data_IF_581288485777
#
_entry.id   IF_581288485777
#
_cell.length_a   1.000
_cell.length_b   1.000
_cell.length_c   1.000
_cell.angle_alpha   90.00
_cell.angle_beta   90.00
_cell.angle_gamma   90.00
#
_symmetry.space_group_name_H-M   'P 1'
#
loop_
_entity.id
_entity.type
_entity.pdbx_description
1 polymer ?
#
# COMPACT_ATOMS: atom_id res chain seq x y z
N UNK A 1 1.64 -11.57 6.52
CA UNK A 1 0.50 -10.43 6.76
C UNK A 1 1.86 -9.65 7.68
N UNK A 2 2.14 -8.04 7.50
CA UNK A 2 2.93 -7.82 8.14
C UNK A 2 2.24 -6.39 8.71
N UNK A 3 1.05 -6.23 8.62
CA UNK A 3 -0.15 -5.55 9.36
C UNK A 3 -0.25 -5.56 10.81
N UNK A 4 -0.60 -6.70 10.97
CA UNK A 4 -0.74 -7.26 11.93
C UNK A 4 0.20 -7.08 12.96
N UNK A 5 1.17 -7.35 12.72
CA UNK A 5 2.36 -6.85 13.96
C UNK A 5 2.86 -5.53 14.27
N UNK A 6 2.16 -4.59 13.35
CA UNK A 6 2.21 -3.58 13.25
C UNK A 6 1.55 -2.75 14.93
N UNK A 7 0.20 -3.51 15.20
CA UNK A 7 -0.82 -2.84 16.28
C UNK A 7 -0.20 -2.94 17.75
N UNK A 8 0.47 -4.19 17.85
CA UNK A 8 0.75 -4.40 19.32
C UNK A 8 2.35 -3.86 20.03
N UNK A 9 3.04 -3.50 19.06
CA UNK A 9 4.64 -3.08 19.51
C UNK A 9 5.19 -1.58 19.17
N UNK A 10 4.34 -0.77 18.65
CA UNK A 10 4.79 0.49 18.53
C UNK A 10 5.89 0.35 17.06
N UNK A 11 5.58 0.28 16.05
CA UNK A 11 6.83 0.10 14.84
C UNK A 11 7.85 1.64 15.60
N UNK A 12 9.03 0.78 15.87
CA UNK A 12 10.37 1.84 15.57
C UNK A 12 10.73 1.94 14.08
N UNK A 13 9.52 2.32 13.53
CA UNK A 13 9.94 2.52 11.69
C UNK A 13 9.71 3.84 11.87
N UNK A 14 10.12 4.46 11.55
CA UNK A 14 10.04 6.14 10.74
C UNK A 14 8.76 6.02 9.90
N UNK A 15 8.98 4.72 9.25
CA UNK A 15 8.48 4.82 7.65
C UNK A 15 7.53 3.41 7.46
N UNK A 16 6.79 3.26 6.88
CA UNK A 16 5.83 2.15 6.26
C UNK A 16 5.41 1.59 5.08
N UNK A 17 6.28 0.76 3.96
CA UNK A 17 5.40 0.84 3.18
C UNK A 17 4.92 -0.62 2.71
N UNK A 18 3.57 -0.07 2.09
CA UNK A 18 2.99 -1.54 1.27
C UNK A 18 3.01 -1.70 -0.24
N UNK A 19 3.55 -2.64 -1.03
CA UNK A 19 3.54 -3.05 -2.11
C UNK A 19 2.75 -4.15 -2.51
N UNK A 20 1.63 -4.01 -3.69
CA UNK A 20 0.93 -5.28 -3.90
C UNK A 20 0.32 -5.79 -2.69
N UNK A 21 -0.35 -4.93 -1.58
CA UNK A 21 -1.30 -5.79 -0.83
C UNK A 21 -2.78 -5.51 -1.25
N UNK A 22 -3.24 -7.00 -0.42
CA UNK A 22 -4.85 -6.77 -0.71
C UNK A 22 -5.74 -6.42 0.43
N UNK A 23 -5.04 -4.79 1.16
CA UNK A 23 -5.56 -4.69 2.09
C UNK A 23 -4.74 -4.65 3.54
N UNK A 24 -4.88 -3.64 4.75
CA UNK A 24 -3.48 -3.37 5.70
C UNK A 24 -4.08 -4.15 6.94
N UNK A 25 -5.37 -4.34 7.12
CA UNK A 25 -6.58 -4.66 8.64
C UNK A 25 -7.22 -3.10 9.00
N UNK A 26 -7.13 -1.91 8.04
CA UNK A 26 -7.77 -1.10 8.38
C UNK A 26 -8.27 -0.24 7.26
N UNK A 27 -8.69 0.72 7.08
CA UNK A 27 -9.65 1.65 6.12
C UNK A 27 -8.66 3.00 5.64
N UNK A 28 -8.41 3.32 6.56
CA UNK A 28 -7.47 4.43 6.36
C UNK A 28 -6.15 4.86 6.61
N UNK A 29 -5.13 5.46 6.47
CA UNK A 29 -3.72 5.03 7.11
C UNK A 29 -3.50 5.95 8.61
N UNK A 30 -4.20 6.80 8.74
CA UNK A 30 -4.52 7.27 10.41
C UNK A 30 -4.69 6.29 11.19
N UNK A 31 -5.66 4.94 10.88
CA UNK A 31 -5.72 3.85 11.39
C UNK A 31 -4.79 2.96 11.98
N UNK A 32 -3.57 3.42 11.58
CA UNK A 32 -2.13 2.49 11.78
C UNK A 32 -1.35 2.87 12.72
N UNK A 33 -1.57 3.94 13.82
CA UNK A 33 -0.82 4.08 14.63
C UNK A 33 0.59 4.88 14.51
N UNK A 34 0.78 5.36 12.88
CA UNK A 34 2.02 6.12 12.54
C UNK A 34 1.12 7.45 11.54
N UNK A 35 1.29 8.40 11.92
CA UNK A 35 1.19 9.73 11.19
C UNK A 35 1.12 9.16 9.71
N UNK A 36 0.04 9.33 9.02
CA UNK A 36 -0.36 9.35 7.72
C UNK A 36 1.19 9.56 6.63
N UNK A 37 1.78 10.33 7.03
CA UNK A 37 2.90 11.21 6.17
C UNK A 37 4.04 10.45 5.60
N UNK A 38 4.03 9.52 7.13
CA UNK A 38 5.33 8.13 7.15
C UNK A 38 4.20 6.81 6.56
N UNK A 39 3.38 6.67 5.56
CA UNK A 39 2.69 5.62 5.21
C UNK A 39 2.90 5.86 3.25
N UNK A 40 3.55 4.71 3.05
CA UNK A 40 3.91 4.76 1.46
C UNK A 40 3.02 3.62 0.98
N UNK A 41 2.35 3.75 0.03
CA UNK A 41 2.02 2.17 -0.51
C UNK A 41 2.00 2.53 -2.29
N UNK A 42 1.74 1.25 -2.66
CA UNK A 42 1.89 1.50 -4.56
C UNK A 42 1.53 0.07 -5.10
N UNK A 43 0.82 -0.07 -6.08
CA UNK A 43 -0.07 -1.35 -6.76
C UNK A 43 0.79 -0.93 -8.17
N UNK A 44 0.68 -2.11 -8.89
CA UNK A 44 0.83 -1.68 -10.17
C UNK A 44 -0.68 -2.09 -10.70
N UNK A 45 -0.80 -2.02 -12.04
CA UNK A 45 -2.05 -1.91 -12.94
C UNK A 45 -2.43 -3.14 -13.43
N UNK A 46 -1.35 -3.68 -13.62
CA UNK A 46 -0.92 -5.36 -13.81
C UNK A 46 -0.91 -6.32 -12.76
N UNK A 47 -0.88 -5.87 -11.94
CA UNK A 47 -0.62 -6.81 -10.51
C UNK A 47 -1.82 -7.73 -10.70
N UNK A 48 -1.81 -8.86 -10.09
CA UNK A 48 -2.89 -9.79 -10.27
C UNK A 48 -3.90 -9.05 -8.57
N UNK A 49 -3.01 -8.77 -7.81
CA UNK A 49 -3.55 -8.76 -6.55
C UNK A 49 -4.98 -7.61 -6.74
N UNK A 50 -5.19 -7.35 -7.70
CA UNK A 50 -6.63 -6.97 -7.87
C UNK A 50 -7.49 -7.83 -8.10
N UNK A 51 -6.98 -9.21 -8.14
CA UNK A 51 -8.66 -10.20 -8.44
C UNK A 51 -8.42 -11.05 -6.64
N UNK A 52 -7.72 -10.02 -5.55
CA UNK A 52 -7.67 -10.60 -3.84
C UNK A 52 -9.01 -9.63 -3.77
N UNK A 53 -9.87 -9.21 -4.31
CA UNK A 53 -11.56 -9.01 -4.17
C UNK A 53 -12.44 -9.78 -2.94
N UNK A 54 -12.80 -8.66 -2.25
CA UNK A 54 -13.63 -9.19 -1.11
C UNK A 54 -14.42 -10.69 -1.54
N UNK A 55 -14.50 -11.49 -0.28
CA UNK A 55 -15.28 -12.72 -0.63
C UNK A 55 -16.61 -12.48 -0.39
N UNK A 56 -17.61 -11.46 0.14
CA UNK A 56 -18.81 -11.21 -0.23
C UNK A 56 -19.38 -11.14 -1.33
N UNK A 57 -20.13 -12.10 -2.14
CA UNK A 57 -20.53 -11.46 -3.34
C UNK A 57 -21.41 -10.24 -3.85
N UNK A 58 -21.77 -9.29 -2.87
CA UNK A 58 -22.06 -7.99 -3.24
C UNK A 58 -21.43 -6.93 -3.12
N UNK A 59 -20.11 -7.40 -2.92
CA UNK A 59 -18.78 -6.55 -3.45
C UNK A 59 -18.83 -6.74 -4.82
N UNK A 60 -19.28 -8.19 -5.54
CA UNK A 60 -18.74 -8.22 -6.69
C UNK A 60 -19.46 -7.80 -7.83
N UNK A 61 -19.12 -6.62 -8.03
CA UNK A 61 -18.95 -5.50 -8.94
C UNK A 61 -19.65 -4.54 -8.47
N UNK A 62 -19.15 -3.80 -6.90
CA UNK A 62 -19.34 -2.71 -6.52
C UNK A 62 -17.76 -2.09 -5.75
N UNK A 63 -17.13 -1.40 -6.05
CA UNK A 63 -15.97 -0.73 -5.52
C UNK A 63 -14.58 -1.30 -5.54
N UNK A 64 -13.83 -1.06 -6.58
CA UNK A 64 -12.52 -1.90 -6.91
C UNK A 64 -11.51 -1.22 -5.61
N UNK A 65 -11.71 -0.38 -4.40
CA UNK A 65 -10.94 0.13 -3.89
C UNK A 65 -11.09 -1.17 -2.09
N UNK A 66 -11.98 -1.64 -2.50
CA UNK A 66 -12.12 -2.91 -1.05
C UNK A 66 -11.31 -4.13 -0.87
N UNK A 67 -10.37 -4.86 -0.26
CA UNK A 67 -9.57 -6.17 -0.17
C UNK A 67 -10.42 -6.69 1.14
N UNK A 68 -9.96 -7.67 0.52
CA UNK A 68 -10.12 -8.88 1.80
C UNK A 68 -9.68 -8.49 3.66
N UNK A 69 -8.91 -7.17 3.54
CA UNK A 69 -7.93 -6.66 4.62
C UNK A 69 -8.25 -5.12 4.59
N UNK A 70 -9.32 -4.61 3.90
CA UNK A 70 -9.80 -3.53 4.41
C UNK A 70 -9.38 -2.52 2.98
N UNK A 71 -9.54 -1.27 2.66
CA UNK A 71 -9.21 -0.54 1.63
C UNK A 71 -7.63 -0.81 1.28
N UNK A 72 -7.66 -1.08 -0.08
CA UNK A 72 -6.35 -0.73 -0.82
C UNK A 72 -5.67 0.19 -0.49
N UNK A 73 -4.41 -0.03 -0.11
CA UNK A 73 -3.20 0.87 0.77
C UNK A 73 -2.88 1.70 -0.33
N UNK A 74 -2.90 1.32 -1.58
CA UNK A 74 -2.40 2.26 -2.96
C UNK A 74 -3.53 2.79 -3.34
N UNK A 75 -4.82 3.15 -3.10
CA UNK A 75 -5.58 4.27 -3.05
C UNK A 75 -5.44 5.49 -2.82
N UNK A 76 -5.52 6.46 -3.24
CA UNK A 76 -5.12 8.26 -2.89
C UNK A 76 -6.72 8.42 -1.39
N UNK A 77 -7.70 7.17 -1.46
CA UNK A 77 -8.96 7.81 -0.06
C UNK A 77 -8.23 7.11 0.75
N UNK A 78 -7.40 5.81 1.12
CA UNK A 78 -6.65 5.23 2.15
C UNK A 78 -5.44 6.53 2.77
N UNK A 79 -4.70 7.66 2.18
CA UNK A 79 -4.81 8.75 3.07
C UNK A 79 -3.25 8.87 3.21
N UNK A 80 -2.67 7.54 2.37
CA UNK A 80 -0.51 7.82 2.48
C UNK A 80 -0.44 8.20 1.28
N UNK A 81 0.50 7.98 0.97
CA UNK A 81 1.67 8.87 0.25
C UNK A 81 1.67 7.65 -0.64
N UNK A 82 1.82 7.85 -2.03
CA UNK A 82 2.15 6.66 -3.21
C UNK A 82 4.02 6.45 -3.32
N UNK A 83 3.85 4.81 -3.71
CA UNK A 83 4.92 4.46 -4.73
C UNK A 83 4.84 4.41 -5.78
N UNK A 84 5.42 4.78 -6.78
CA UNK A 84 5.41 4.93 -8.47
C UNK A 84 5.67 3.70 -8.80
N UNK A 85 4.87 2.27 -9.59
CA UNK A 85 5.66 1.55 -10.23
C UNK A 85 5.11 1.60 -11.87
N UNK A 86 5.82 1.04 -12.66
CA UNK A 86 5.52 0.46 -14.11
C UNK A 86 4.33 0.02 -14.36
N UNK A 87 3.29 0.48 -15.04
CA UNK A 87 1.53 -0.43 -15.19
C UNK A 87 2.02 -1.47 -15.52
N UNK A 88 3.13 -2.29 -16.16
CA UNK A 88 3.10 -3.91 -16.65
C UNK A 88 4.02 -4.76 -15.23
N UNK A 89 4.30 -4.13 -14.27
CA UNK A 89 4.55 -4.52 -13.26
C UNK A 89 4.26 -5.85 -12.77
N UNK A 90 4.59 -7.01 -12.39
CA UNK A 90 3.69 -8.19 -11.44
C UNK A 90 4.14 -8.10 -10.42
N UNK A 91 2.90 -8.68 -9.60
CA UNK A 91 3.15 -9.40 -8.35
C UNK A 91 4.93 -9.16 -7.41
N UNK A 92 5.70 -10.40 -8.42
CA UNK A 92 6.48 -10.65 -7.78
C UNK A 92 7.58 -9.96 -8.26
N UNK A 93 7.46 -8.77 -9.53
CA UNK A 93 8.72 -7.84 -10.17
C UNK A 93 8.61 -6.72 -9.40
N UNK A 94 7.97 -6.08 -8.68
CA UNK A 94 8.07 -4.86 -8.19
C UNK A 94 9.59 -4.74 -7.54
N UNK A 95 10.72 -5.11 -7.25
CA UNK A 95 12.02 -5.38 -7.23
C UNK A 95 12.82 -5.01 -8.39
N UNK A 96 12.67 -5.54 -9.57
CA UNK A 96 12.62 -5.34 -10.63
C UNK A 96 12.97 -4.20 -11.61
N UNK A 97 11.77 -3.07 -10.86
CA UNK A 97 10.84 -1.93 -11.26
C UNK A 97 11.69 -0.58 -10.99
N UNK A 98 12.51 0.16 -11.68
CA UNK A 98 13.31 0.52 -11.32
C UNK A 98 12.72 2.12 -10.79
N UNK A 99 11.35 2.25 -11.18
CA UNK A 99 11.25 3.26 -10.93
C UNK A 99 10.48 3.02 -9.12
N UNK A 100 9.86 1.77 -8.55
CA UNK A 100 9.40 1.36 -7.47
C UNK A 100 10.75 1.58 -6.58
N UNK A 101 11.66 0.30 -7.22
CA UNK A 101 13.25 0.98 -6.45
C UNK A 101 13.89 2.01 -6.07
N UNK A 102 13.78 3.27 -7.00
CA UNK A 102 14.84 4.35 -6.60
C UNK A 102 13.32 4.90 -5.42
N UNK A 103 12.01 4.95 -5.56
CA UNK A 103 11.36 5.29 -4.89
C UNK A 103 11.42 4.67 -3.56
N UNK A 104 11.91 3.45 -3.10
CA UNK A 104 11.88 2.57 -1.87
C UNK A 104 13.51 3.42 -1.62
N UNK A 105 14.37 3.44 -2.04
CA UNK A 105 15.54 3.87 -1.93
C UNK A 105 15.33 5.35 -1.45
N UNK A 106 14.60 6.47 -1.76
CA UNK A 106 14.55 7.62 -1.72
C UNK A 106 13.95 7.57 0.47
N UNK A 107 12.77 6.38 0.63
CA UNK A 107 11.86 6.23 1.68
C UNK A 107 12.78 6.05 2.64
N UNK A 108 13.57 4.85 2.47
CA UNK A 108 14.96 4.67 3.27
C UNK A 108 15.84 5.49 3.50
N UNK A 109 16.03 6.15 2.70
CA UNK A 109 17.45 7.43 3.11
C UNK A 109 16.41 8.72 3.32
N UNK A 110 15.57 9.21 3.68
CA UNK A 110 14.58 9.89 4.50
C UNK A 110 14.52 11.23 3.57
N UNK A 111 14.83 11.15 1.86
CA UNK A 111 14.63 12.05 0.97
C UNK A 111 13.53 11.29 0.34
N UNK A 112 12.56 11.11 0.28
CA UNK A 112 11.12 10.87 0.07
C UNK A 112 9.91 11.87 0.19
N UNK A 113 9.87 12.55 -0.98
CA UNK A 113 8.54 13.80 -0.57
C UNK A 113 7.62 13.29 -0.86
N UNK A 114 6.52 13.54 0.43
CA UNK A 114 5.07 12.77 0.53
C UNK A 114 4.07 13.44 -0.90
N UNK A 115 3.36 12.69 -1.71
CA UNK A 115 3.03 13.65 -2.76
C UNK A 115 1.20 13.28 -2.31
N UNK A 116 1.21 14.38 -0.69
CA UNK A 116 -0.38 14.61 -0.71
C UNK A 116 -1.23 14.75 -2.15
N UNK A 117 -2.11 14.52 -2.64
CA UNK A 117 -3.19 14.41 -3.40
C UNK A 117 -4.37 14.78 -2.68
#
# INVERSE_FOLDING_TARGET
MVGYSSRDAGLHADEVAFLGSPGVGVDHARDLGVPPEHVWAGTSRDDEIHFAVDGDPRTWGGFPDQHWYGMNPADPAFGGNQIPSSPTTRHNDYWKDPQTVDALARIVVGRAEGTHQ
#
